data_IF_411763856855
#
_entry.id   IF_411763856855
#
_cell.length_a   1.000
_cell.length_b   1.000
_cell.length_c   1.000
_cell.angle_alpha   90.00
_cell.angle_beta   90.00
_cell.angle_gamma   90.00
#
_symmetry.space_group_name_H-M   'P 1'
#
loop_
_entity.id
_entity.type
_entity.pdbx_description
1 polymer ?
#
# COMPACT_ATOMS: atom_id res chain seq x y z
N UNK A 1 27.59 10.81 9.31
CA UNK A 1 26.43 9.79 9.87
C UNK A 1 25.77 11.58 10.60
N UNK A 2 24.44 12.10 10.81
CA UNK A 2 23.90 13.19 11.60
C UNK A 2 23.17 12.21 12.46
N UNK A 3 22.76 12.13 13.63
CA UNK A 3 21.89 11.80 14.51
C UNK A 3 20.72 12.71 14.82
N UNK A 4 19.73 11.92 14.70
CA UNK A 4 18.14 12.50 14.77
C UNK A 4 18.29 11.90 16.40
N UNK A 5 16.63 13.02 17.40
CA UNK A 5 16.33 12.13 18.22
C UNK A 5 14.87 13.20 18.16
N UNK A 6 13.89 11.99 18.39
CA UNK A 6 12.47 12.80 18.29
C UNK A 6 11.82 11.91 19.53
N UNK A 7 10.91 11.94 19.94
CA UNK A 7 9.44 11.74 20.73
C UNK A 7 8.81 11.02 19.96
N UNK A 8 8.45 9.75 20.44
CA UNK A 8 7.70 8.95 20.08
C UNK A 8 6.72 7.83 21.12
N UNK A 9 5.80 7.71 21.23
CA UNK A 9 4.98 7.13 21.72
C UNK A 9 5.75 5.33 21.49
N UNK A 10 5.73 4.78 22.78
CA UNK A 10 6.87 3.30 22.66
C UNK A 10 5.39 2.03 21.89
N UNK A 11 4.22 2.38 21.64
CA UNK A 11 3.59 1.35 21.07
C UNK A 11 3.67 1.54 19.55
N UNK A 12 3.07 3.22 19.21
CA UNK A 12 3.25 3.82 18.19
C UNK A 12 4.62 3.08 17.48
N UNK A 13 5.78 3.39 18.37
CA UNK A 13 7.26 2.93 17.15
C UNK A 13 7.12 1.76 17.36
N UNK A 14 7.02 0.66 18.04
CA UNK A 14 6.79 -0.64 17.19
C UNK A 14 6.02 -1.24 16.59
N UNK A 15 4.82 -0.40 16.72
CA UNK A 15 3.81 -0.92 15.18
C UNK A 15 4.24 -0.32 13.93
N UNK A 16 4.88 0.85 13.86
CA UNK A 16 5.38 1.61 12.87
C UNK A 16 6.71 0.68 12.33
N UNK A 17 7.55 0.07 13.09
CA UNK A 17 8.52 -0.63 12.74
C UNK A 17 7.97 -1.82 12.19
N UNK A 18 7.28 -2.57 13.16
CA UNK A 18 6.54 -3.81 12.39
C UNK A 18 5.83 -3.95 11.26
N UNK A 19 5.51 -2.65 11.07
CA UNK A 19 4.13 -2.37 9.63
C UNK A 19 5.63 -1.90 8.75
N UNK A 20 6.84 -1.49 8.74
CA UNK A 20 7.78 -1.12 7.99
C UNK A 20 8.87 -2.51 7.66
N UNK A 21 9.12 -3.43 7.99
CA UNK A 21 9.67 -4.18 8.58
C UNK A 21 8.97 -5.04 7.50
N UNK A 22 7.50 -5.47 7.40
CA UNK A 22 6.84 -6.15 6.61
C UNK A 22 6.47 -5.72 5.02
N UNK A 23 6.85 -4.37 5.10
CA UNK A 23 7.22 -3.66 3.70
C UNK A 23 8.37 -3.77 3.25
N UNK A 24 10.08 -4.72 4.12
CA UNK A 24 10.96 -5.11 3.32
C UNK A 24 11.63 -3.64 3.99
N UNK A 25 11.42 -2.71 5.09
CA UNK A 25 12.29 -1.46 5.37
C UNK A 25 12.17 -1.49 6.72
N UNK A 26 13.34 -0.40 6.71
CA UNK A 26 13.10 -0.26 8.69
C UNK A 26 12.90 1.27 8.53
N UNK A 27 12.13 1.04 10.14
CA UNK A 27 11.55 2.17 10.40
C UNK A 27 12.62 3.45 9.52
N UNK A 28 14.01 3.42 10.29
CA UNK A 28 15.31 4.78 9.56
C UNK A 28 14.90 5.09 8.34
N UNK A 29 15.18 4.13 7.40
CA UNK A 29 14.80 3.80 6.40
C UNK A 29 13.66 4.52 5.52
N UNK A 30 12.52 4.51 5.91
CA UNK A 30 11.21 5.29 5.92
C UNK A 30 10.92 6.64 6.60
N UNK A 31 11.94 7.28 7.63
CA UNK A 31 11.85 8.08 7.77
C UNK A 31 12.80 9.21 6.93
N UNK A 32 13.95 8.88 6.24
CA UNK A 32 14.74 9.34 5.16
C UNK A 32 13.83 9.67 4.02
N UNK A 33 12.89 8.91 3.61
CA UNK A 33 12.09 8.57 2.78
C UNK A 33 11.27 9.53 2.78
N UNK A 34 10.37 9.89 3.76
CA UNK A 34 9.34 11.12 4.57
C UNK A 34 10.26 12.05 4.19
N UNK A 35 11.28 12.52 4.66
CA UNK A 35 12.22 13.66 4.67
C UNK A 35 12.78 14.24 3.09
N UNK A 36 13.57 12.94 2.19
CA UNK A 36 13.30 12.91 0.75
C UNK A 36 12.45 13.78 0.28
N UNK A 37 11.10 13.28 0.38
CA UNK A 37 9.90 13.47 -0.29
C UNK A 37 9.40 14.99 0.10
N UNK A 38 9.35 14.57 1.31
CA UNK A 38 8.81 16.49 1.55
C UNK A 38 9.78 17.46 0.92
N UNK A 39 10.93 17.43 0.64
CA UNK A 39 11.72 18.39 0.41
C UNK A 39 11.43 18.81 -1.42
N UNK A 40 11.70 16.91 -1.65
CA UNK A 40 11.41 17.24 -3.34
C UNK A 40 9.82 17.90 -3.92
N UNK A 41 9.53 17.87 -2.98
CA UNK A 41 7.73 18.38 -3.34
C UNK A 41 7.32 19.65 -2.50
N UNK A 42 8.30 20.20 -1.65
CA UNK A 42 7.88 21.11 -0.62
C UNK A 42 6.41 21.05 -0.12
N UNK A 43 6.36 20.43 0.34
CA UNK A 43 5.18 19.72 0.89
C UNK A 43 4.97 18.34 1.85
N UNK A 44 3.77 18.21 2.91
CA UNK A 44 3.56 17.08 3.45
C UNK A 44 4.04 15.68 2.84
N UNK A 45 4.74 14.45 2.55
CA UNK A 45 4.97 12.98 1.98
C UNK A 45 3.23 12.39 1.78
N UNK A 46 2.80 12.90 2.79
CA UNK A 46 0.91 12.58 3.00
C UNK A 46 -0.08 13.75 3.08
N UNK A 47 -1.24 13.15 2.57
CA UNK A 47 -2.42 14.35 2.77
C UNK A 47 -2.95 14.02 3.70
N UNK A 48 -2.50 15.13 5.13
CA UNK A 48 -3.25 14.76 6.19
C UNK A 48 -4.75 15.05 6.11
N UNK A 49 -5.26 13.35 6.62
CA UNK A 49 -7.08 13.73 6.58
C UNK A 49 -7.54 13.04 8.08
N UNK A 50 -8.64 13.71 8.52
CA UNK A 50 -9.28 12.76 9.60
C UNK A 50 -10.32 11.04 9.42
N UNK A 51 -10.39 11.21 8.15
CA UNK A 51 -10.76 10.19 7.41
C UNK A 51 -10.18 9.54 6.27
N UNK A 52 -10.40 8.41 6.33
CA UNK A 52 -9.80 7.95 4.87
C UNK A 52 -10.44 8.75 4.32
N UNK A 53 -9.62 9.01 3.17
CA UNK A 53 -10.38 9.46 1.93
C UNK A 53 -10.33 8.65 0.75
N UNK A 54 -11.50 7.89 0.83
CA UNK A 54 -11.96 6.85 -0.30
C UNK A 54 -12.11 7.91 -0.93
N UNK A 55 -11.75 7.26 -2.60
CA UNK A 55 -12.21 7.76 -3.39
C UNK A 55 -13.48 8.40 -4.12
N UNK A 56 -13.98 9.26 -5.06
CA UNK A 56 -15.54 9.24 -5.16
C UNK A 56 -15.76 8.20 -5.98
N UNK A 57 -17.13 7.70 -5.26
CA UNK A 57 -17.28 6.73 -6.84
C UNK A 57 -18.02 6.54 -7.47
N UNK A 58 -16.88 5.61 -8.40
CA UNK A 58 -16.57 5.72 -9.89
C UNK A 58 -15.34 6.24 -10.33
N UNK A 59 -14.13 6.55 -9.41
CA UNK A 59 -12.82 6.88 -9.57
C UNK A 59 -12.19 5.57 -9.88
N UNK A 60 -11.32 5.97 -11.29
CA UNK A 60 -10.50 5.09 -11.98
C UNK A 60 -9.28 5.25 -12.11
N UNK A 61 -8.18 4.44 -10.98
CA UNK A 61 -7.03 4.53 -11.18
C UNK A 61 -6.30 4.17 -12.13
N UNK A 62 -5.01 4.43 -12.35
CA UNK A 62 -4.08 4.99 -13.48
C UNK A 62 -4.17 3.38 -14.19
N UNK A 63 -4.09 2.12 -13.22
CA UNK A 63 -4.06 0.74 -13.80
C UNK A 63 -5.18 0.38 -14.05
N UNK A 64 -6.52 0.81 -14.40
CA UNK A 64 -7.74 0.70 -14.68
C UNK A 64 -8.52 0.15 -13.72
N UNK A 65 -7.77 -0.10 -11.90
CA UNK A 65 -8.92 -0.23 -11.23
C UNK A 65 -9.95 0.91 -11.13
N UNK A 66 -11.56 0.58 -10.55
CA UNK A 66 -12.57 1.61 -10.71
C UNK A 66 -13.04 1.52 -9.18
N UNK A 67 -13.05 2.28 -8.45
CA UNK A 67 -14.04 2.59 -6.97
C UNK A 67 -15.50 2.30 -7.10
N UNK A 68 -15.89 1.21 -6.44
CA UNK A 68 -17.57 1.22 -6.77
C UNK A 68 -18.39 1.69 -5.10
N UNK A 69 -17.50 2.21 -4.89
CA UNK A 69 -18.26 2.80 -3.37
C UNK A 69 -17.73 1.60 -2.18
N UNK A 70 -18.84 1.41 -0.69
CA UNK A 70 -18.96 0.29 0.29
C UNK A 70 -19.83 -0.15 -0.19
N UNK A 71 -19.43 -1.46 0.31
CA UNK A 71 -20.65 -2.70 0.76
C UNK A 71 -21.35 -2.25 1.98
N UNK A 72 -22.59 -3.24 2.09
CA UNK A 72 -22.95 -3.26 3.24
C UNK A 72 -22.00 -3.19 4.36
N UNK A 73 -20.79 -4.00 4.89
CA UNK A 73 -20.30 -3.68 5.52
C UNK A 73 -19.29 -2.98 6.29
N UNK A 74 -19.17 -1.57 5.35
CA UNK A 74 -18.20 -0.36 5.24
C UNK A 74 -16.78 -0.85 4.51
N UNK A 75 -16.72 -2.26 3.87
CA UNK A 75 -15.54 -2.57 2.97
C UNK A 75 -15.56 -1.64 1.31
N UNK A 76 -14.54 -0.76 1.17
CA UNK A 76 -14.03 -0.71 0.11
C UNK A 76 -14.48 -1.58 -1.55
N UNK A 77 -15.71 -1.30 -2.49
CA UNK A 77 -15.53 -2.50 -3.32
C UNK A 77 -14.68 -1.83 -4.70
N UNK A 78 -13.89 -2.84 -5.23
CA UNK A 78 -13.04 -2.62 -6.32
C UNK A 78 -13.87 -2.92 -7.66
N UNK A 79 -13.98 -2.96 -8.65
CA UNK A 79 -13.70 -3.32 -10.15
C UNK A 79 -12.29 -3.44 -10.54
N UNK A 80 -12.12 -4.65 -11.23
CA UNK A 80 -11.03 -5.20 -11.35
C UNK A 80 -10.41 -5.19 -12.69
N UNK A 81 -9.64 -5.02 -13.96
CA UNK A 81 -9.90 -5.46 -15.22
C UNK A 81 -9.82 -6.48 -15.45
N UNK A 82 -10.02 -7.11 -16.42
CA UNK A 82 -9.71 -8.51 -16.86
C UNK A 82 -8.72 -8.65 -17.25
N UNK A 83 -7.93 -8.07 -17.65
CA UNK A 83 -6.16 -8.22 -18.37
C UNK A 83 -5.64 -7.65 -16.72
N UNK A 84 -6.03 -7.91 -15.38
CA UNK A 84 -5.44 -8.06 -14.53
C UNK A 84 -5.75 -9.17 -14.14
N UNK A 85 -6.39 -9.70 -13.85
CA UNK A 85 -7.42 -10.97 -13.36
C UNK A 85 -6.48 -12.57 -14.44
N UNK A 86 -5.49 -12.96 -13.79
CA UNK A 86 -4.89 -13.93 -14.94
C UNK A 86 -5.60 -15.54 -14.31
N UNK A 87 -5.71 -15.56 -15.71
CA UNK A 87 -6.58 -17.28 -15.12
C UNK A 87 -5.83 -18.31 -14.82
N UNK A 88 -5.34 -18.55 -13.56
CA UNK A 88 -4.11 -19.55 -13.38
C UNK A 88 -4.31 -20.87 -14.39
N UNK A 89 -2.92 -21.04 -14.71
CA UNK A 89 -2.43 -21.82 -15.41
C UNK A 89 -2.91 -23.09 -14.83
N UNK A 90 -3.37 -24.11 -15.26
CA UNK A 90 -3.97 -25.63 -14.53
C UNK A 90 -3.06 -26.65 -15.30
N UNK A 91 -2.51 -27.52 -14.20
CA UNK A 91 -1.60 -28.86 -14.54
C UNK A 91 -3.08 -29.97 -15.16
N UNK A 92 -1.84 -31.05 -15.45
CA UNK A 92 -2.72 -32.25 -16.15
C UNK A 92 -3.81 -32.86 -15.42
N UNK A 93 -3.74 -32.49 -13.97
CA UNK A 93 -5.11 -32.72 -13.11
C UNK A 93 -6.04 -32.01 -12.86
N UNK A 94 -5.53 -30.96 -13.55
CA UNK A 94 -6.88 -29.50 -13.04
C UNK A 94 -6.12 -28.43 -12.22
N UNK A 95 -5.69 -28.88 -11.56
CA UNK A 95 -4.84 -28.09 -10.24
C UNK A 95 -4.46 -26.75 -10.86
N UNK A 96 -4.54 -25.61 -9.83
CA UNK A 96 -4.23 -24.21 -10.19
C UNK A 96 -2.59 -24.38 -10.08
N UNK A 97 -1.67 -24.25 -11.23
CA UNK A 97 -0.36 -24.07 -10.93
C UNK A 97 -0.26 -22.65 -10.42
N UNK A 98 0.35 -22.48 -9.77
CA UNK A 98 0.65 -20.83 -8.63
C UNK A 98 1.43 -19.85 -9.98
N UNK A 99 0.96 -19.30 -10.22
CA UNK A 99 2.97 -18.70 -11.24
C UNK A 99 3.79 -17.99 -10.78
N UNK A 100 5.02 -19.20 -11.24
CA UNK A 100 6.37 -19.30 -10.74
C UNK A 100 7.04 -18.04 -10.27
N UNK A 101 6.67 -16.32 -11.05
CA UNK A 101 7.46 -15.32 -10.91
C UNK A 101 6.94 -14.50 -9.62
N UNK A 102 7.20 -15.01 -8.55
CA UNK A 102 7.15 -13.61 -7.58
C UNK A 102 8.70 -14.56 -6.49
N UNK A 103 9.60 -14.62 -7.49
CA UNK A 103 11.41 -14.95 -6.87
C UNK A 103 11.89 -13.91 -8.07
N UNK A 104 11.55 -13.23 -8.37
CA UNK A 104 13.39 -12.60 -8.15
C UNK A 104 13.07 -10.78 -8.14
#
# INVERSE_FOLDING_TARGET
>A
MVTSTYRVDAELKRQAAELYESMGMSLNTAINVFLRQSVREHRMPFQPSLEPVLPETGYVAPNGITYKGLDDRGYPVIDVPDSMVVEPKRDQDGTPVLPQSWKD
#
